data_IF_150942830582
#
_entry.id   IF_150942830582
#
_cell.length_a   1.000
_cell.length_b   1.000
_cell.length_c   1.000
_cell.angle_alpha   90.00
_cell.angle_beta   90.00
_cell.angle_gamma   90.00
#
_symmetry.space_group_name_H-M   'P 1'
#
loop_
_entity.id
_entity.type
_entity.pdbx_description
1 polymer ?
#
# COMPACT_ATOMS: atom_id res chain seq x y z
N UNK A 1 -0.82 -3.53 -14.49
CA UNK A 1 -0.76 -2.41 -14.29
C UNK A 1 -0.54 -1.28 -13.72
N UNK A 2 0.74 -0.03 -13.64
CA UNK A 2 0.91 0.45 -13.21
C UNK A 2 -0.19 1.69 -12.41
N UNK A 3 -0.53 2.00 -11.52
CA UNK A 3 -1.67 2.88 -11.22
C UNK A 3 -0.74 4.36 -10.33
N UNK A 4 0.46 3.91 -9.89
CA UNK A 4 0.99 5.01 -9.39
C UNK A 4 2.71 4.77 -9.14
N UNK A 5 3.26 5.46 -9.09
CA UNK A 5 5.08 4.73 -9.44
C UNK A 5 5.42 3.66 -8.17
N UNK A 6 5.70 2.71 -8.75
CA UNK A 6 5.92 1.31 -7.61
C UNK A 6 4.32 0.79 -7.10
N UNK A 7 3.50 1.20 -7.66
CA UNK A 7 2.41 0.45 -7.52
C UNK A 7 1.31 -0.18 -8.59
N UNK A 8 1.10 -1.50 -8.45
CA UNK A 8 0.45 -2.05 -9.68
C UNK A 8 -0.74 -2.52 -9.53
N UNK A 9 -2.17 -3.20 -10.45
CA UNK A 9 -3.14 -3.27 -9.96
C UNK A 9 -3.01 -4.91 -10.87
N UNK A 10 -3.57 -5.87 -11.04
CA UNK A 10 -3.81 -6.60 -11.96
C UNK A 10 -5.30 -7.45 -11.33
N UNK A 11 -5.71 -7.81 -12.08
CA UNK A 11 -7.28 -8.77 -11.51
C UNK A 11 -6.81 -10.01 -11.19
N UNK A 12 -5.62 -10.65 -11.66
CA UNK A 12 -5.07 -12.10 -11.14
C UNK A 12 -4.87 -12.06 -10.01
N UNK A 13 -4.02 -10.91 -9.51
CA UNK A 13 -3.35 -10.74 -7.98
C UNK A 13 -3.92 -10.06 -6.99
N UNK A 14 -4.14 -10.84 -5.93
CA UNK A 14 -4.86 -10.25 -4.75
C UNK A 14 -6.30 -9.45 -5.18
N UNK A 15 -6.57 -10.37 -6.36
CA UNK A 15 -8.27 -9.74 -6.50
C UNK A 15 -8.08 -8.74 -7.16
N UNK A 16 -7.12 -7.59 -7.93
CA UNK A 16 -7.21 -6.34 -8.02
C UNK A 16 -6.59 -5.34 -7.56
N UNK A 17 -6.88 -5.85 -6.27
CA UNK A 17 -6.02 -4.76 -5.13
C UNK A 17 -4.94 -4.24 -5.47
N UNK A 18 -4.54 -2.68 -4.95
CA UNK A 18 -3.26 -2.27 -5.24
C UNK A 18 -2.18 -2.89 -4.38
N UNK A 19 -0.88 -3.75 -5.29
CA UNK A 19 0.08 -4.53 -4.43
C UNK A 19 1.59 -3.68 -5.19
N UNK A 20 2.38 -3.70 -4.28
CA UNK A 20 3.83 -2.69 -4.76
C UNK A 20 3.90 -3.76 -6.03
N UNK A 21 4.44 -2.80 -7.04
CA UNK A 21 5.18 -4.05 -8.13
C UNK A 21 5.96 -4.61 -8.08
N UNK A 22 5.64 -5.66 -8.95
CA UNK A 22 6.28 -6.74 -8.84
C UNK A 22 6.56 -7.62 -7.78
N UNK A 23 5.29 -8.25 -7.35
CA UNK A 23 5.19 -8.46 -5.75
C UNK A 23 3.53 -8.82 -6.03
N UNK A 24 3.31 -9.44 -4.77
CA UNK A 24 2.27 -10.29 -4.50
C UNK A 24 1.40 -9.44 -2.86
N UNK A 25 2.15 -8.35 -2.70
CA UNK A 25 1.71 -7.26 -1.17
C UNK A 25 1.08 -6.52 -1.92
N UNK A 26 -0.27 -6.46 -1.02
CA UNK A 26 -1.09 -5.48 -1.37
C UNK A 26 -0.73 -4.39 -0.47
N UNK A 27 -1.12 -3.40 -0.79
CA UNK A 27 -0.93 -2.02 -0.18
C UNK A 27 -1.41 -2.06 1.49
N UNK A 28 -2.77 -2.12 1.74
CA UNK A 28 -3.79 -2.72 2.67
C UNK A 28 -2.47 -3.67 3.48
N UNK A 29 -2.03 -4.51 3.23
CA UNK A 29 -1.48 -5.81 3.99
C UNK A 29 -0.03 -4.85 5.00
N UNK A 30 0.63 -4.39 3.75
CA UNK A 30 2.08 -2.91 4.39
C UNK A 30 1.12 -2.45 5.30
N UNK A 31 0.27 -1.36 5.21
CA UNK A 31 -0.20 -0.11 5.92
C UNK A 31 -0.96 -0.76 7.10
N UNK A 32 -1.51 -1.96 6.99
CA UNK A 32 -2.37 -2.70 8.29
C UNK A 32 -1.04 -3.35 9.65
N UNK A 33 0.12 -3.72 8.77
CA UNK A 33 1.18 -3.80 9.27
C UNK A 33 1.98 -2.82 10.43
N UNK A 34 1.97 -1.76 9.46
CA UNK A 34 2.46 -0.47 10.73
C UNK A 34 1.66 -0.09 11.27
N UNK A 35 0.87 -0.05 10.56
CA UNK A 35 -0.91 0.64 11.95
C UNK A 35 -0.53 -0.34 13.08
N UNK A 36 -0.56 -1.84 12.85
CA UNK A 36 -0.78 -2.64 14.61
C UNK A 36 0.84 -2.24 15.03
N UNK A 37 1.79 -1.71 14.63
CA UNK A 37 2.72 -1.39 15.68
C UNK A 37 3.87 -2.01 15.31
N UNK A 38 4.04 -2.63 13.75
CA UNK A 38 5.58 -3.16 13.19
C UNK A 38 6.66 -2.28 13.31
N UNK A 39 7.49 -2.46 13.08
CA UNK A 39 8.47 -1.43 12.56
C UNK A 39 8.62 -1.70 11.27
N UNK A 40 9.23 -0.52 10.32
CA UNK A 40 9.78 -0.61 9.01
C UNK A 40 10.23 -2.39 9.27
N UNK A 41 11.27 -2.19 9.62
CA UNK A 41 12.42 -3.47 9.48
C UNK A 41 11.40 -4.80 9.53
N UNK A 42 10.56 -4.84 10.97
CA UNK A 42 9.84 -6.43 10.72
C UNK A 42 9.10 -6.38 9.65
N UNK A 43 8.51 -5.49 8.76
CA UNK A 43 7.93 -5.26 7.33
C UNK A 43 8.36 -5.69 6.24
N UNK A 44 10.03 -5.10 6.25
CA UNK A 44 10.55 -5.33 5.75
C UNK A 44 11.28 -6.71 4.97
N UNK A 45 11.26 -7.43 6.54
CA UNK A 45 12.02 -8.31 6.53
C UNK A 45 10.92 -9.77 6.36
N UNK A 46 9.58 -9.83 6.84
CA UNK A 46 8.58 -10.69 6.92
C UNK A 46 7.99 -10.79 5.63
N UNK A 47 8.06 -9.46 4.92
CA UNK A 47 7.17 -9.46 3.25
C UNK A 47 8.26 -9.42 2.60
N UNK A 48 9.40 -9.30 2.20
CA UNK A 48 10.76 -9.17 1.79
C UNK A 48 10.89 -7.87 0.44
N UNK A 49 10.56 -7.00 1.42
CA UNK A 49 10.17 -5.82 0.60
C UNK A 49 11.54 -4.92 0.95
N UNK A 50 12.33 -4.06 0.30
CA UNK A 50 13.11 -3.35 0.34
C UNK A 50 12.41 -1.96 1.48
N UNK A 51 13.17 -0.96 1.82
CA UNK A 51 13.21 -0.02 1.68
C UNK A 51 11.79 0.87 1.86
N UNK A 52 12.25 1.03 0.28
CA UNK A 52 11.82 2.04 -0.78
C UNK A 52 10.66 1.23 -1.20
N UNK A 53 10.64 0.23 -1.11
CA UNK A 53 8.99 -0.30 -1.29
C UNK A 53 7.84 -0.13 -0.02
N UNK A 54 8.24 -0.21 1.07
CA UNK A 54 7.86 0.10 2.36
C UNK A 54 7.10 1.67 1.78
N UNK A 55 8.23 2.67 1.99
CA UNK A 55 7.86 4.10 1.73
C UNK A 55 7.07 4.37 0.61
N UNK A 56 6.93 3.66 -0.83
CA UNK A 56 6.22 3.46 -1.79
C UNK A 56 4.91 3.11 -1.36
N UNK A 57 4.40 2.35 -0.84
CA UNK A 57 2.99 1.63 -0.14
C UNK A 57 2.80 2.98 0.61
N UNK A 58 3.29 3.76 1.58
CA UNK A 58 3.11 4.79 2.47
C UNK A 58 2.46 6.06 1.52
N UNK A 59 3.52 6.22 0.33
CA UNK A 59 2.99 7.01 -0.47
C UNK A 59 1.67 6.83 -0.99
N UNK A 60 1.31 5.52 -1.51
CA UNK A 60 0.39 5.71 -2.24
C UNK A 60 -1.27 5.44 -1.16
N UNK A 61 -0.43 4.98 0.19
CA UNK A 61 -1.92 5.30 1.39
C UNK A 61 -1.56 6.73 1.47
N UNK A 62 -0.98 7.40 1.34
CA UNK A 62 -1.14 8.94 1.31
C UNK A 62 -2.10 9.48 -0.11
N UNK A 63 -1.80 9.41 -0.93
CA UNK A 63 -2.09 9.83 -2.04
C UNK A 63 -3.83 9.33 -2.18
N UNK A 64 -3.90 8.44 -2.20
CA UNK A 64 -5.56 7.26 -1.91
C UNK A 64 -6.02 8.65 -0.73
N UNK A 65 -5.63 8.83 0.40
CA UNK A 65 -6.57 9.70 1.54
C UNK A 65 -6.44 11.16 1.23
N UNK A 66 -5.65 11.20 0.24
CA UNK A 66 -5.81 12.81 -0.20
C UNK A 66 -6.58 13.07 -1.22
N UNK A 67 -6.81 12.10 -2.13
CA UNK A 67 -7.57 12.39 -3.29
C UNK A 67 -8.99 11.37 -3.15
N UNK A 68 -9.13 11.22 -2.13
CA UNK A 68 -10.96 10.30 -1.30
C UNK A 68 -12.24 11.66 -1.88
N UNK A 69 -13.14 11.63 -2.00
CA UNK A 69 -14.04 12.58 -1.42
C UNK A 69 -14.11 12.93 -0.68
N UNK A 70 -14.41 14.37 -0.40
CA UNK A 70 -14.45 14.29 0.92
C UNK A 70 -15.22 13.90 1.77
N UNK A 71 -15.34 13.50 3.29
CA UNK A 71 -16.18 12.86 4.04
C UNK A 71 -17.87 13.59 3.64
N UNK A 72 -18.49 13.06 4.23
CA UNK A 72 -19.89 12.92 4.29
C UNK A 72 -20.03 14.41 5.30
N UNK A 73 -20.30 15.24 5.01
CA UNK A 73 -20.67 16.26 6.15
C UNK A 73 -22.12 16.09 6.69
N UNK A 74 -21.51 16.03 7.87
CA UNK A 74 -22.54 16.29 9.40
C UNK A 74 -22.95 17.43 9.32
N UNK A 75 -24.09 17.56 9.07
CA UNK A 75 -24.92 18.56 9.63
C UNK A 75 -24.88 19.57 11.23
#
# INVERSE_FOLDING_TARGET
MEIFPGISVDPGVRFGKPCVAGTRIDVATVIGALAGGESFDDVERDYQLTHQQVLTALRYAAHVAAHLPPAVKTA
#
